data_IF_971202053188
#
_entry.id   IF_971202053188
#
_cell.length_a   1.000
_cell.length_b   1.000
_cell.length_c   1.000
_cell.angle_alpha   90.00
_cell.angle_beta   90.00
_cell.angle_gamma   90.00
#
_symmetry.space_group_name_H-M   'P 1'
#
loop_
_entity.id
_entity.type
_entity.pdbx_description
1 polymer ?
#
# COMPACT_ATOMS: atom_id res chain seq x y z
N UNK A 1 38.88 -70.33 -8.39
CA UNK A 1 37.95 -70.50 -8.02
C UNK A 1 38.17 -69.84 -5.87
N UNK A 2 38.13 -68.50 -5.61
CA UNK A 2 38.17 -68.55 -4.39
C UNK A 2 37.13 -67.35 -4.03
N UNK A 3 36.47 -68.12 -3.33
CA UNK A 3 35.52 -67.02 -2.50
C UNK A 3 36.24 -66.62 -1.61
N UNK A 4 36.44 -65.23 -1.36
CA UNK A 4 36.45 -64.37 -0.11
C UNK A 4 34.88 -64.12 0.67
N UNK A 5 34.78 -64.59 1.88
CA UNK A 5 33.40 -63.93 2.74
C UNK A 5 34.17 -62.42 3.41
N UNK A 6 33.43 -61.00 3.48
CA UNK A 6 33.68 -60.08 3.96
C UNK A 6 32.65 -59.83 4.39
N UNK A 7 32.67 -59.65 5.93
CA UNK A 7 32.32 -59.72 7.05
C UNK A 7 31.47 -58.06 7.20
N UNK A 8 30.23 -58.42 7.53
CA UNK A 8 29.63 -57.09 7.93
C UNK A 8 29.77 -56.35 9.23
N UNK A 9 30.06 -55.26 9.52
CA UNK A 9 30.62 -54.49 10.45
C UNK A 9 29.63 -53.71 10.97
N UNK A 10 28.33 -53.91 11.98
CA UNK A 10 27.19 -53.18 12.49
C UNK A 10 27.97 -52.01 13.19
N UNK A 11 27.58 -50.73 12.44
CA UNK A 11 27.98 -49.45 12.90
C UNK A 11 27.22 -48.31 13.93
N UNK A 12 26.63 -48.59 15.07
CA UNK A 12 25.07 -48.23 15.66
C UNK A 12 25.85 -46.47 15.40
N UNK A 13 25.10 -46.02 14.64
CA UNK A 13 25.27 -44.43 14.61
C UNK A 13 23.89 -44.02 15.86
N UNK A 14 24.84 -43.02 16.77
CA UNK A 14 24.05 -42.65 17.61
C UNK A 14 23.30 -41.29 17.31
N UNK A 15 22.35 -41.06 16.75
CA UNK A 15 21.90 -39.83 16.45
C UNK A 15 21.40 -39.10 17.67
N UNK A 16 22.24 -37.38 17.96
CA UNK A 16 21.96 -36.85 18.58
C UNK A 16 20.73 -35.71 17.74
N UNK A 17 19.86 -35.83 18.57
CA UNK A 17 18.63 -34.55 18.32
C UNK A 17 19.06 -33.38 19.12
N UNK A 18 19.42 -32.96 17.96
CA UNK A 18 19.50 -31.45 18.30
C UNK A 18 17.90 -30.64 18.29
N UNK A 19 17.65 -30.75 19.75
CA UNK A 19 16.32 -29.58 19.56
C UNK A 19 16.69 -28.57 19.69
N UNK A 20 16.70 -27.96 18.46
CA UNK A 20 16.90 -26.13 18.48
C UNK A 20 15.54 -25.79 19.50
N UNK A 21 15.71 -24.76 19.85
CA UNK A 21 15.24 -24.57 20.76
C UNK A 21 14.37 -23.29 20.50
N UNK A 22 13.08 -22.98 19.90
CA UNK A 22 12.18 -21.93 19.38
C UNK A 22 12.41 -20.82 20.11
N UNK A 23 13.20 -20.12 20.06
CA UNK A 23 13.37 -18.55 20.54
C UNK A 23 11.68 -18.25 20.16
N UNK A 24 11.21 -18.01 21.05
CA UNK A 24 9.69 -17.00 21.00
C UNK A 24 10.01 -15.68 20.15
N UNK A 25 9.17 -15.21 18.92
CA UNK A 25 9.16 -14.69 18.68
C UNK A 25 9.12 -12.97 19.53
N UNK A 26 10.13 -11.98 19.54
CA UNK A 26 10.34 -11.16 19.85
C UNK A 26 9.26 -10.13 20.85
N UNK A 27 9.17 -10.49 22.06
CA UNK A 27 7.92 -9.85 22.67
C UNK A 27 8.32 -8.41 22.37
N UNK A 28 9.28 -7.69 21.63
CA UNK A 28 8.69 -6.06 21.71
C UNK A 28 8.22 -5.55 20.77
N UNK A 29 7.59 -6.40 19.63
CA UNK A 29 6.39 -6.58 18.70
C UNK A 29 5.25 -5.97 19.21
N UNK A 30 4.90 -6.94 20.56
CA UNK A 30 3.57 -6.86 21.09
C UNK A 30 2.76 -5.63 21.49
N UNK A 31 4.25 -4.66 21.84
CA UNK A 31 3.99 -3.54 22.77
C UNK A 31 3.22 -2.77 21.92
N UNK A 32 1.68 -2.13 21.85
CA UNK A 32 1.20 -1.67 21.32
C UNK A 32 0.02 -1.83 20.55
N UNK A 33 0.05 -3.12 20.34
CA UNK A 33 -1.21 -3.54 19.23
C UNK A 33 -2.55 -3.56 20.02
N UNK A 34 -3.48 -2.73 19.43
CA UNK A 34 -4.97 -2.44 20.31
C UNK A 34 -5.66 -3.23 19.97
N UNK A 35 -6.21 -4.61 20.85
CA UNK A 35 -7.55 -5.71 20.87
C UNK A 35 -8.34 -4.84 21.31
N UNK A 36 -9.96 -5.34 20.34
CA UNK A 36 -10.45 -5.64 20.71
C UNK A 36 -11.06 -6.64 22.28
N UNK A 37 -12.02 -6.59 22.32
CA UNK A 37 -12.97 -7.78 23.31
C UNK A 37 -12.17 -8.68 22.81
N UNK A 38 -11.82 -9.78 23.80
CA UNK A 38 -11.69 -10.92 23.67
C UNK A 38 -10.27 -10.88 22.48
N UNK A 39 -9.25 -10.23 22.20
CA UNK A 39 -7.92 -10.08 21.32
C UNK A 39 -8.27 -10.14 20.18
N UNK A 40 -9.78 -10.11 19.52
CA UNK A 40 -9.89 -10.02 18.09
C UNK A 40 -9.15 -8.73 17.67
N UNK A 41 -8.68 -8.41 16.33
CA UNK A 41 -8.20 -7.07 15.72
C UNK A 41 -9.57 -6.03 15.51
N UNK A 42 -9.13 -5.08 16.02
CA UNK A 42 -9.93 -3.66 15.78
C UNK A 42 -10.46 -3.42 14.67
N UNK A 43 -11.82 -2.89 14.47
CA UNK A 43 -12.11 -2.79 13.33
C UNK A 43 -11.43 -1.34 12.55
N UNK A 44 -11.42 -1.29 11.64
CA UNK A 44 -10.02 -0.53 10.53
C UNK A 44 -10.83 1.15 11.46
N UNK A 45 -9.86 1.84 11.66
CA UNK A 45 -10.20 3.05 11.42
C UNK A 45 -10.26 3.05 13.40
N UNK A 46 -10.23 2.09 14.27
CA UNK A 46 -10.77 2.25 15.60
C UNK A 46 -9.11 1.82 16.39
N UNK A 47 -7.90 1.99 15.61
CA UNK A 47 -6.73 1.74 16.65
C UNK A 47 -6.47 3.20 17.33
N UNK A 48 -6.44 2.59 18.75
CA UNK A 48 -6.75 4.04 19.80
C UNK A 48 -4.85 4.98 19.57
N UNK A 49 -4.07 4.20 19.30
CA UNK A 49 -2.44 4.71 19.31
C UNK A 49 -2.18 5.14 17.93
N UNK A 50 -3.03 5.71 16.93
CA UNK A 50 -2.76 6.70 15.72
C UNK A 50 -3.44 5.21 14.45
N UNK A 51 -3.76 6.06 13.39
CA UNK A 51 -3.94 5.14 11.92
C UNK A 51 -2.96 4.15 12.32
N UNK A 52 -2.54 3.08 12.01
CA UNK A 52 -2.34 2.01 11.45
C UNK A 52 -1.69 1.54 10.18
N UNK A 53 -0.96 2.20 9.49
CA UNK A 53 -0.56 2.30 7.99
C UNK A 53 0.54 1.53 7.81
N UNK A 54 0.35 0.27 6.63
CA UNK A 54 1.24 -0.89 5.99
C UNK A 54 1.94 -0.67 4.86
N UNK A 55 2.85 -0.11 4.41
CA UNK A 55 3.60 0.58 3.22
C UNK A 55 3.61 -0.77 2.53
N UNK A 56 3.15 -1.07 1.33
CA UNK A 56 3.63 -2.25 0.76
C UNK A 56 4.14 -1.80 -0.61
N UNK A 57 6.26 -1.35 -0.66
CA UNK A 57 6.81 -1.09 -1.53
C UNK A 57 7.45 -2.31 -2.76
N UNK A 58 7.64 -1.96 -3.22
CA UNK A 58 8.34 -3.19 -4.67
C UNK A 58 9.69 -3.02 -4.72
N UNK A 59 10.38 -3.71 -5.03
CA UNK A 59 12.05 -3.38 -5.25
C UNK A 59 12.32 -2.45 -6.42
N UNK A 60 13.24 -1.45 -6.69
CA UNK A 60 13.93 -0.82 -7.63
C UNK A 60 13.62 -1.12 -8.63
N UNK A 61 13.19 -0.58 -9.89
CA UNK A 61 13.05 -0.80 -10.95
C UNK A 61 13.07 0.45 -12.03
N UNK A 62 13.56 0.54 -13.20
CA UNK A 62 13.34 1.87 -14.82
C UNK A 62 14.95 2.63 -14.29
N UNK A 63 15.15 3.66 -14.24
CA UNK A 63 16.28 4.43 -14.09
C UNK A 63 16.15 5.24 -13.25
N UNK A 64 17.48 6.05 -12.48
CA UNK A 64 17.23 6.44 -11.48
C UNK A 64 15.83 7.72 -11.64
N UNK A 65 15.37 7.59 -10.15
CA UNK A 65 14.58 8.67 -9.92
C UNK A 65 12.48 8.21 -10.41
N UNK A 66 12.86 6.90 -11.38
CA UNK A 66 11.71 6.00 -11.36
C UNK A 66 11.63 5.00 -10.98
N UNK A 67 10.46 4.70 -10.59
CA UNK A 67 10.06 3.42 -9.92
C UNK A 67 10.89 3.39 -8.55
N UNK A 68 11.08 4.04 -7.85
CA UNK A 68 11.74 4.43 -6.76
C UNK A 68 10.89 4.21 -5.52
N UNK A 69 10.62 2.94 -5.54
CA UNK A 69 9.46 2.03 -4.57
C UNK A 69 10.11 1.57 -3.05
N UNK A 70 11.63 1.70 -3.16
CA UNK A 70 12.56 1.10 -1.60
C UNK A 70 12.73 2.57 -0.93
N UNK A 71 12.76 3.55 -1.78
CA UNK A 71 12.92 5.19 -1.29
C UNK A 71 11.89 5.50 -0.59
N UNK A 72 10.30 5.14 -1.37
CA UNK A 72 8.92 5.61 -0.73
C UNK A 72 8.68 5.06 0.51
N UNK A 73 8.96 3.43 0.67
CA UNK A 73 9.06 3.18 1.99
C UNK A 73 9.64 3.46 3.11
N UNK A 74 11.29 3.99 2.74
CA UNK A 74 11.97 4.91 4.01
C UNK A 74 11.68 6.37 4.02
N UNK A 75 11.10 6.89 3.27
CA UNK A 75 10.64 9.03 3.16
C UNK A 75 9.04 8.35 3.95
N UNK A 76 8.20 7.64 2.89
CA UNK A 76 6.70 7.79 3.70
C UNK A 76 6.67 7.53 5.26
N UNK A 77 7.37 6.17 5.42
CA UNK A 77 7.50 5.87 6.49
C UNK A 77 7.85 6.69 7.74
N UNK A 78 8.84 7.97 7.79
CA UNK A 78 9.35 8.48 8.10
C UNK A 78 8.21 10.05 8.29
N UNK A 79 7.98 10.22 6.94
CA UNK A 79 6.82 11.44 7.45
C UNK A 79 5.04 10.99 7.59
N UNK A 80 4.65 10.20 7.30
CA UNK A 80 3.93 9.35 7.66
C UNK A 80 3.94 9.30 10.03
N UNK A 81 4.99 8.61 9.97
CA UNK A 81 4.94 8.70 11.45
C UNK A 81 5.01 10.22 11.98
N UNK A 82 5.66 10.80 11.42
CA UNK A 82 6.03 12.46 11.89
C UNK A 82 4.69 12.98 12.14
N UNK A 83 3.47 12.48 11.57
CA UNK A 83 1.93 12.63 11.33
C UNK A 83 1.38 11.92 12.07
N UNK A 84 2.11 11.13 13.22
CA UNK A 84 1.27 10.53 13.92
C UNK A 84 0.57 9.05 13.74
N UNK A 85 1.01 8.67 12.50
CA UNK A 85 0.75 7.22 12.21
C UNK A 85 1.48 6.58 12.59
N UNK A 86 1.46 4.77 12.70
CA UNK A 86 1.91 3.96 13.46
C UNK A 86 2.19 2.84 11.55
N UNK A 87 3.38 3.01 11.61
CA UNK A 87 4.21 2.77 10.27
C UNK A 87 4.63 1.59 10.09
N UNK A 88 4.05 0.14 9.40
CA UNK A 88 4.66 -0.96 9.31
C UNK A 88 5.06 -1.08 8.26
N UNK A 89 6.04 -1.88 7.31
CA UNK A 89 5.79 -2.01 5.66
C UNK A 89 7.28 -2.71 5.27
N UNK A 90 6.67 -3.34 4.34
CA UNK A 90 8.24 -4.37 3.27
C UNK A 90 8.08 -3.86 2.01
N UNK A 91 9.49 -5.03 1.41
CA UNK A 91 9.08 -4.74 -0.25
C UNK A 91 8.44 -6.09 -0.32
N UNK A 92 7.86 -6.91 0.59
CA UNK A 92 7.26 -8.35 0.22
C UNK A 92 5.76 -7.60 0.20
N UNK A 93 4.96 -8.57 0.00
CA UNK A 93 3.65 -8.24 0.13
C UNK A 93 3.17 -8.27 1.54
N UNK A 94 2.07 -7.74 2.73
CA UNK A 94 1.88 -7.92 3.91
C UNK A 94 0.76 -9.67 3.81
N UNK A 95 1.51 -10.40 5.64
CA UNK A 95 0.91 -11.35 5.74
C UNK A 95 -0.62 -10.85 6.12
N UNK A 96 -1.36 -11.92 6.60
CA UNK A 96 -2.85 -11.99 7.29
C UNK A 96 -2.34 -11.24 8.78
N UNK A 97 -1.22 -11.83 8.81
CA UNK A 97 -0.98 -11.36 10.94
C UNK A 97 -0.44 -9.56 10.92
N UNK A 98 0.48 -8.91 9.85
CA UNK A 98 0.64 -7.82 9.54
C UNK A 98 -0.66 -7.03 9.01
N UNK A 99 -1.62 -7.51 8.12
CA UNK A 99 -3.43 -6.93 8.01
C UNK A 99 -3.77 -6.50 8.86
N UNK A 100 -3.61 -7.85 10.57
CA UNK A 100 -4.63 -7.78 11.46
C UNK A 100 -5.16 -6.39 12.36
N UNK A 101 -3.88 -5.29 12.37
CA UNK A 101 -4.26 -4.21 12.95
C UNK A 101 -4.11 -3.02 12.23
N UNK A 102 -3.50 -3.39 10.92
CA UNK A 102 -3.66 -1.89 10.03
C UNK A 102 -5.04 -2.14 9.14
N UNK A 103 -5.17 -0.44 9.63
CA UNK A 103 -6.51 0.46 8.76
C UNK A 103 -5.95 0.45 8.03
N UNK A 104 -4.64 1.07 6.83
CA UNK A 104 -4.89 1.19 5.74
C UNK A 104 -3.50 0.32 5.25
N UNK A 105 -3.88 0.01 3.79
CA UNK A 105 -2.38 -0.09 3.26
C UNK A 105 -1.74 0.27 1.72
N UNK A 106 -0.68 0.66 1.98
CA UNK A 106 -0.59 2.15 0.76
C UNK A 106 0.45 0.94 -0.08
N UNK A 107 0.01 1.01 -1.34
CA UNK A 107 0.93 0.13 -2.68
C UNK A 107 1.13 0.70 -3.48
N UNK A 108 2.81 0.82 -3.08
CA UNK A 108 3.26 1.11 -4.46
C UNK A 108 4.66 0.14 -4.65
N UNK A 109 4.55 -0.45 -5.78
CA UNK A 109 5.20 -1.72 -6.42
C UNK A 109 4.45 -1.76 -7.80
N UNK A 110 5.87 -2.05 -8.91
CA UNK A 110 5.22 -2.44 -10.07
C UNK A 110 4.34 -4.23 -9.62
N UNK A 111 3.82 -3.87 -10.96
CA UNK A 111 2.74 -5.24 -10.53
C UNK A 111 2.26 -5.71 -9.45
N UNK A 112 1.44 -4.70 -8.38
CA UNK A 112 0.66 -5.55 -7.76
C UNK A 112 -0.28 -6.75 -7.91
N UNK A 113 -1.28 -6.12 -8.75
CA UNK A 113 -1.77 -6.97 -9.65
C UNK A 113 -1.81 -8.86 -9.58
N UNK A 114 -0.24 -9.04 -9.40
CA UNK A 114 0.15 -10.21 -9.88
C UNK A 114 -0.02 -10.97 -7.92
N UNK A 115 -0.81 -10.92 -8.14
CA UNK A 115 -1.08 -12.00 -6.64
C UNK A 115 -1.23 -13.43 -6.96
N UNK A 116 -0.33 -13.56 -5.55
CA UNK A 116 0.02 -15.33 -5.01
C UNK A 116 -1.63 -15.64 -4.18
N UNK A 117 -2.27 -16.95 -4.23
CA UNK A 117 -3.23 -17.59 -3.92
C UNK A 117 -3.73 -16.85 -2.00
N UNK A 118 -2.21 -16.66 -1.61
CA UNK A 118 -1.86 -16.12 -0.20
C UNK A 118 -1.94 -14.86 0.07
N UNK A 119 -1.18 -14.32 -0.86
CA UNK A 119 -2.09 -12.74 -0.92
C UNK A 119 -3.11 -12.09 -1.29
N UNK A 120 -3.65 -12.89 -2.38
CA UNK A 120 -4.97 -12.75 -2.91
C UNK A 120 -6.08 -12.98 -1.51
N UNK A 121 -5.66 -13.82 -0.82
CA UNK A 121 -6.75 -14.60 0.47
C UNK A 121 -6.13 -13.58 1.42
N UNK A 122 -5.06 -12.97 1.88
CA UNK A 122 -5.28 -11.82 2.75
C UNK A 122 -5.36 -10.77 2.72
N UNK A 123 -5.37 -10.30 1.66
CA UNK A 123 -6.20 -8.98 0.89
C UNK A 123 -7.64 -9.04 1.06
N UNK A 124 -8.49 -9.87 0.26
CA UNK A 124 -9.78 -10.60 0.26
C UNK A 124 -10.23 -10.36 1.74
N UNK A 125 -9.50 -11.08 2.86
CA UNK A 125 -10.19 -11.22 4.20
C UNK A 125 -9.67 -9.87 4.63
N UNK A 126 -8.96 -9.10 4.46
CA UNK A 126 -8.61 -7.50 4.97
C UNK A 126 -9.53 -6.38 4.98
N UNK A 127 -9.72 -6.63 2.80
CA UNK A 127 -11.20 -5.56 2.46
C UNK A 127 -12.23 -6.70 3.08
N UNK A 128 -12.31 -7.44 3.18
CA UNK A 128 -14.00 -7.83 4.31
C UNK A 128 -14.13 -7.28 5.01
N UNK A 129 -13.19 -6.70 6.03
CA UNK A 129 -13.26 -6.59 7.45
C UNK A 129 -13.58 -5.13 7.50
N UNK A 130 -13.57 -4.67 6.32
CA UNK A 130 -13.54 -3.04 6.04
C UNK A 130 -12.11 -2.51 5.89
N UNK A 131 -11.28 -3.08 5.58
CA UNK A 131 -9.96 -2.38 5.87
C UNK A 131 -9.40 -1.57 4.20
N UNK A 132 -8.91 -0.17 4.54
CA UNK A 132 -9.08 0.83 3.60
C UNK A 132 -7.55 0.46 2.37
N UNK A 133 -7.96 0.82 1.28
CA UNK A 133 -6.16 0.21 -0.04
C UNK A 133 -5.94 2.05 -0.09
N UNK A 134 -4.92 1.80 -0.35
CA UNK A 134 -4.36 3.12 -1.41
C UNK A 134 -3.52 2.18 -2.55
N UNK A 135 -3.16 2.86 -3.71
CA UNK A 135 -2.99 2.35 -4.87
C UNK A 135 -1.71 3.33 -5.68
N UNK A 136 -1.24 3.42 -6.03
CA UNK A 136 -0.01 4.21 -6.69
C UNK A 136 0.71 3.65 -7.80
N UNK A 137 0.25 4.43 -9.33
CA UNK A 137 0.84 3.88 -10.52
C UNK A 137 0.63 2.75 -10.75
N UNK A 138 1.80 1.92 -10.80
CA UNK A 138 2.36 0.45 -11.81
C UNK A 138 1.37 -0.45 -10.83
N UNK A 139 1.47 -0.47 -9.38
CA UNK A 139 0.39 -1.19 -8.40
C UNK A 139 -1.12 -1.62 -9.15
N UNK A 140 -1.04 -1.07 -9.96
CA UNK A 140 -2.49 -0.94 -10.88
C UNK A 140 -2.45 -2.26 -12.17
N UNK A 141 -1.05 -2.83 -12.01
CA UNK A 141 -0.96 -3.84 -13.36
C UNK A 141 -0.68 -5.22 -13.10
N UNK A 142 -1.84 -6.14 -13.61
CA UNK A 142 -1.15 -7.40 -13.62
C UNK A 142 -2.12 -8.25 -14.88
N UNK A 143 -2.30 -9.47 -14.61
CA UNK A 143 -2.42 -10.55 -15.74
C UNK A 143 -3.77 -10.34 -15.62
N UNK A 144 -4.67 -10.55 -14.40
CA UNK A 144 -6.39 -10.33 -14.44
C UNK A 144 -6.35 -8.81 -13.72
N UNK A 145 -6.72 -8.06 -15.01
CA UNK A 145 -6.87 -6.75 -14.42
C UNK A 145 -8.65 -6.72 -13.45
N UNK A 146 -9.41 -7.47 -13.86
CA UNK A 146 -10.68 -7.46 -13.24
C UNK A 146 -10.45 -7.91 -11.55
N UNK A 147 -9.91 -8.60 -11.47
CA UNK A 147 -9.74 -9.06 -9.99
C UNK A 147 -9.15 -8.11 -9.13
N UNK A 148 -8.33 -7.04 -9.84
CA UNK A 148 -7.52 -6.31 -9.05
C UNK A 148 -8.24 -5.15 -8.60
N UNK A 149 -9.29 -4.81 -10.22
CA UNK A 149 -10.07 -3.80 -10.06
C UNK A 149 -11.16 -4.03 -8.89
N UNK A 150 -11.77 -5.17 -8.58
CA UNK A 150 -12.86 -5.53 -7.85
C UNK A 150 -12.15 -4.52 -6.04
N UNK A 151 -10.65 -4.55 -6.10
CA UNK A 151 -10.21 -4.07 -4.38
C UNK A 151 -10.17 -2.75 -4.56
N UNK A 152 -9.41 -1.97 -5.99
CA UNK A 152 -9.18 -0.90 -5.95
C UNK A 152 -9.91 0.07 -7.23
N UNK A 153 -11.34 -0.22 -7.60
CA UNK A 153 -12.01 0.31 -8.18
C UNK A 153 -11.66 0.06 -10.05
N UNK A 154 -10.73 0.35 -10.48
CA UNK A 154 -9.89 -0.10 -11.82
C UNK A 154 -8.63 -0.66 -11.86
N UNK A 155 -8.22 -1.39 -12.66
CA UNK A 155 -6.64 -2.07 -12.78
C UNK A 155 -6.35 -1.86 -14.46
N UNK A 156 -4.81 -1.87 -14.81
CA UNK A 156 -4.92 -2.05 -16.30
C UNK A 156 -4.14 -3.89 -16.10
N UNK A 157 -4.27 -3.81 -17.16
CA UNK A 157 -3.39 -5.32 -18.26
C UNK A 157 -1.95 -4.88 -18.63
N UNK A 158 -1.55 -6.09 -17.46
CA UNK A 158 0.12 -6.01 -18.07
C UNK A 158 0.52 -6.77 -19.42
N UNK A 159 1.75 -6.09 -20.45
CA UNK A 159 1.64 -6.74 -21.43
C UNK A 159 1.24 -5.56 -22.59
N UNK A 160 -0.22 -5.29 -22.04
CA UNK A 160 -0.90 -4.50 -23.05
C UNK A 160 -0.08 -2.90 -23.28
N UNK A 161 -0.10 -1.81 -24.39
CA UNK A 161 -0.08 -0.63 -24.43
C UNK A 161 -1.09 0.07 -23.98
N UNK A 162 -1.06 0.73 -22.71
CA UNK A 162 -2.23 1.02 -22.18
C UNK A 162 -1.52 2.37 -21.09
N UNK A 163 -0.55 2.61 -21.54
CA UNK A 163 -0.08 4.03 -21.02
C UNK A 163 0.69 5.12 -21.70
N UNK A 164 1.04 6.23 -21.48
CA UNK A 164 1.61 7.27 -22.05
C UNK A 164 3.37 7.08 -21.65
N UNK A 165 4.40 6.79 -22.46
CA UNK A 165 5.69 7.93 -22.07
C UNK A 165 5.44 8.96 -20.87
N UNK A 166 6.82 9.21 -20.33
CA UNK A 166 6.53 10.45 -19.92
C UNK A 166 6.61 11.54 -20.36
N UNK A 167 5.41 12.27 -19.96
CA UNK A 167 4.42 13.65 -20.63
C UNK A 167 3.71 14.27 -19.81
N UNK A 168 3.46 15.77 -19.74
CA UNK A 168 2.53 16.04 -18.94
C UNK A 168 1.28 15.46 -19.02
N UNK A 169 1.25 15.33 -17.69
CA UNK A 169 0.06 15.16 -16.97
C UNK A 169 -0.90 16.25 -16.36
N UNK A 170 -1.92 16.72 -17.10
CA UNK A 170 -2.96 18.23 -16.86
C UNK A 170 -3.79 17.19 -16.44
N UNK A 171 -3.71 17.48 -15.16
CA UNK A 171 -5.23 17.11 -13.73
C UNK A 171 -6.28 18.14 -14.15
N UNK A 172 -7.62 17.54 -14.45
CA UNK A 172 -9.01 18.57 -13.87
C UNK A 172 -9.95 18.26 -12.93
N UNK A 173 -9.88 18.94 -11.51
CA UNK A 173 -10.61 18.51 -11.17
C UNK A 173 -11.97 18.14 -11.64
N UNK A 174 -12.38 16.89 -10.99
CA UNK A 174 -14.24 16.64 -11.52
C UNK A 174 -14.93 17.00 -10.20
N UNK A 175 -14.67 16.44 -9.03
CA UNK A 175 -14.92 17.03 -7.91
C UNK A 175 -14.55 17.49 -6.95
N UNK A 176 -14.90 19.32 -7.06
CA UNK A 176 -13.92 20.33 -6.19
C UNK A 176 -14.18 20.29 -4.57
N UNK A 177 -15.79 19.62 -4.14
CA UNK A 177 -16.27 19.65 -3.40
C UNK A 177 -16.05 18.61 -2.34
N UNK A 178 -15.05 17.51 -2.97
CA UNK A 178 -14.78 16.39 -2.45
C UNK A 178 -13.89 16.91 -1.21
N UNK A 179 -13.38 16.69 0.10
CA UNK A 179 -12.51 16.88 1.41
C UNK A 179 -10.92 16.80 0.49
N UNK A 180 -10.53 15.38 -0.22
CA UNK A 180 -9.77 14.70 -0.49
C UNK A 180 -8.83 15.98 -1.77
N UNK A 181 -10.04 16.57 -2.42
CA UNK A 181 -9.17 17.81 -3.49
C UNK A 181 -9.37 18.81 -3.12
N UNK A 182 -9.93 19.18 -1.49
CA UNK A 182 -10.02 20.31 -0.89
C UNK A 182 -8.71 21.12 -1.17
N UNK A 183 -9.02 22.46 -2.34
CA UNK A 183 -7.81 23.51 -2.35
C UNK A 183 -6.57 22.88 -3.56
N UNK A 184 -7.02 21.69 -4.00
CA UNK A 184 -6.13 21.12 -4.85
C UNK A 184 -6.48 21.74 -6.64
N UNK A 185 -5.09 22.32 -6.76
CA UNK A 185 -5.41 23.99 -7.79
C UNK A 185 -5.13 22.61 -9.19
N UNK A 186 -5.41 23.02 -9.98
CA UNK A 186 -4.99 22.24 -11.33
C UNK A 186 -3.04 22.35 -11.50
N UNK A 187 -3.37 21.61 -11.99
CA UNK A 187 -1.90 21.13 -12.16
C UNK A 187 -1.54 19.95 -12.68
N UNK A 188 -0.30 20.52 -13.51
CA UNK A 188 0.12 19.42 -14.44
C UNK A 188 1.92 19.37 -14.16
N UNK A 189 2.01 17.64 -14.35
CA UNK A 189 2.98 17.16 -13.64
C UNK A 189 3.63 16.52 -14.74
N UNK A 190 4.94 16.20 -14.60
CA UNK A 190 5.57 15.24 -15.78
C UNK A 190 5.17 14.06 -15.36
N UNK A 191 4.76 12.69 -15.70
CA UNK A 191 4.49 11.46 -15.29
C UNK A 191 4.55 10.68 -16.66
N UNK A 192 4.12 9.47 -16.16
CA UNK A 192 2.97 9.13 -17.28
C UNK A 192 2.04 8.66 -17.15
N UNK A 193 1.12 8.30 -17.48
CA UNK A 193 -0.84 8.81 -17.50
C UNK A 193 -1.10 7.29 -18.12
N UNK A 194 -2.05 6.60 -17.28
CA UNK A 194 -3.22 5.02 -17.76
C UNK A 194 -4.13 5.12 -18.57
N UNK A 195 -4.42 4.50 -19.09
CA UNK A 195 -5.69 4.65 -20.34
C UNK A 195 -6.63 3.25 -20.74
N UNK A 196 -7.13 3.00 -21.04
CA UNK A 196 -8.04 1.74 -21.45
C UNK A 196 -7.80 0.75 -20.29
N UNK A 197 -8.43 0.77 -19.18
CA UNK A 197 -8.44 0.74 -17.52
C UNK A 197 -9.45 -0.42 -17.46
N UNK A 198 -9.42 -1.36 -17.00
CA UNK A 198 -10.52 -2.36 -16.39
C UNK A 198 -11.10 -1.74 -15.11
N UNK A 199 -12.44 -1.43 -15.50
CA UNK A 199 -13.39 -1.16 -14.14
C UNK A 199 -14.22 -2.18 -13.46
N UNK A 200 -14.11 -2.00 -12.30
CA UNK A 200 -14.73 -2.91 -10.94
C UNK A 200 -16.06 -2.67 -11.90
N UNK A 201 -17.28 -3.61 -11.38
CA UNK A 201 -18.50 -3.77 -11.87
C UNK A 201 -19.19 -3.44 -11.31
N UNK A 202 -19.64 -2.58 -10.00
CA UNK A 202 -19.88 -1.82 -9.20
C UNK A 202 -19.66 -0.74 -9.36
N UNK A 203 -20.99 0.40 -8.85
CA UNK A 203 -20.80 1.89 -9.26
C UNK A 203 -20.21 2.82 -7.99
N UNK A 204 -19.61 1.62 -7.25
CA UNK A 204 -18.80 2.37 -6.42
C UNK A 204 -17.24 3.42 -6.05
N UNK A 205 -17.28 3.44 -8.06
CA UNK A 205 -15.84 4.55 -8.40
C UNK A 205 -16.66 6.34 -8.30
N UNK A 206 -15.86 6.75 -7.67
CA UNK A 206 -15.80 8.13 -7.46
C UNK A 206 -14.72 8.79 -8.00
N UNK A 207 -14.70 9.10 -9.29
CA UNK A 207 -13.84 10.18 -9.79
C UNK A 207 -13.75 11.59 -9.02
N UNK A 208 -12.01 11.69 -9.11
CA UNK A 208 -11.79 12.96 -8.00
C UNK A 208 -11.28 13.89 -9.54
N UNK A 209 -10.46 13.38 -10.35
CA UNK A 209 -9.48 14.22 -11.19
C UNK A 209 -9.55 13.41 -12.41
N UNK A 210 -9.48 13.52 -13.79
CA UNK A 210 -9.38 13.56 -15.00
C UNK A 210 -7.78 13.93 -15.43
N UNK A 211 -7.28 13.40 -16.31
CA UNK A 211 -6.48 14.03 -17.30
C UNK A 211 -6.27 13.78 -18.94
N UNK A 212 -6.50 14.32 -19.84
CA UNK A 212 -6.32 14.71 -20.65
C UNK A 212 -5.20 13.35 -21.57
N UNK A 213 -5.29 12.81 -22.19
CA UNK A 213 -3.68 11.39 -22.65
C UNK A 213 -3.20 12.51 -23.64
N UNK A 214 -1.81 12.86 -23.63
CA UNK A 214 -0.34 13.66 -24.29
C UNK A 214 -0.60 12.21 -25.57
N UNK A 215 -0.48 13.01 -26.60
CA UNK A 215 0.34 12.50 -27.63
C UNK A 215 2.28 12.07 -28.16
N UNK A 216 1.81 10.82 -27.02
CA UNK A 216 3.17 9.88 -27.29
C UNK A 216 3.17 9.52 -28.36
N UNK A 217 4.04 8.46 -28.79
CA UNK A 217 4.01 7.41 -29.69
C UNK A 217 3.09 6.04 -28.73
N UNK A 218 3.35 5.74 -27.52
CA UNK A 218 2.64 5.24 -26.77
C UNK A 218 1.20 5.33 -26.58
N UNK A 219 0.61 6.52 -27.09
CA UNK A 219 -0.68 7.00 -26.90
C UNK A 219 -1.72 6.12 -27.80
N UNK A 220 -1.11 6.53 -29.25
CA UNK A 220 -1.73 6.09 -30.53
C UNK A 220 -3.07 6.38 -30.81
N UNK A 221 -4.40 6.14 -31.23
CA UNK A 221 -5.41 6.48 -31.24
C UNK A 221 -5.85 6.88 -30.21
N UNK A 222 -5.46 6.89 -28.40
CA UNK A 222 -5.84 7.28 -27.26
C UNK A 222 -5.51 8.74 -27.12
N UNK A 223 -4.82 9.58 -28.16
CA UNK A 223 -4.26 10.96 -27.54
C UNK A 223 -5.71 11.70 -27.40
N UNK A 224 -5.42 12.77 -26.60
CA UNK A 224 -6.85 13.94 -26.46
C UNK A 224 -7.98 13.19 -25.87
N UNK A 225 -7.98 11.54 -25.41
CA UNK A 225 -8.87 11.07 -24.33
C UNK A 225 -8.65 11.99 -23.06
N UNK A 226 -10.02 11.72 -22.57
CA UNK A 226 -10.09 12.08 -21.32
C UNK A 226 -10.19 10.88 -20.44
N UNK A 227 -9.16 10.46 -19.36
CA UNK A 227 -9.32 9.65 -18.73
C UNK A 227 -9.34 9.84 -17.07
N UNK A 228 -9.74 8.97 -16.20
CA UNK A 228 -9.96 9.14 -14.80
C UNK A 228 -8.13 8.96 -14.51
N UNK A 229 -7.79 9.84 -13.70
CA UNK A 229 -6.68 9.80 -12.77
C UNK A 229 -6.57 9.62 -11.44
N UNK A 230 -7.36 10.15 -10.76
CA UNK A 230 -7.13 9.90 -9.24
C UNK A 230 -9.37 9.44 -9.01
N UNK A 231 -9.15 8.78 -8.21
CA UNK A 231 -10.35 8.31 -7.66
C UNK A 231 -10.90 7.84 -6.16
N UNK A 232 -11.72 7.67 -5.68
CA UNK A 232 -12.06 6.97 -4.57
C UNK A 232 -12.91 5.86 -4.96
N UNK A 233 -13.06 4.74 -4.05
CA UNK A 233 -13.64 3.23 -4.79
C UNK A 233 -14.57 3.08 -3.14
N UNK A 234 -15.73 2.83 -3.01
CA UNK A 234 -16.58 2.26 -1.71
C UNK A 234 -16.82 1.44 -2.62
N UNK A 235 -16.91 0.05 -1.53
CA UNK A 235 -17.44 -1.24 -2.17
C UNK A 235 -17.56 -2.09 -0.97
N UNK A 236 -18.55 -3.04 -1.31
CA UNK A 236 -18.28 -4.16 0.10
C UNK A 236 -18.27 -5.70 -0.97
N UNK A 237 -17.50 -6.17 -0.59
CA UNK A 237 -17.25 -7.71 -1.00
C UNK A 237 -18.25 -8.65 -0.34
N UNK A 238 -18.76 -9.62 -1.10
CA UNK A 238 -19.94 -10.55 -0.46
C UNK A 238 -19.62 -11.02 1.06
N UNK A 239 -20.41 -11.05 1.87
CA UNK A 239 -20.32 -11.01 3.40
C UNK A 239 -19.08 -10.58 3.78
N UNK A 240 -19.13 -8.98 3.52
CA UNK A 240 -18.11 -8.31 4.02
C UNK A 240 -18.99 -6.71 5.12
N UNK A 241 -17.56 -5.64 5.60
CA UNK A 241 -18.49 -4.93 5.63
C UNK A 241 -17.53 -4.01 4.25
N UNK A 242 -18.14 -2.62 4.31
CA UNK A 242 -17.60 -1.40 3.56
C UNK A 242 -16.66 -1.16 3.46
N UNK A 243 -15.77 -1.33 2.16
CA UNK A 243 -14.52 -0.87 2.27
C UNK A 243 -13.87 0.35 1.12
N UNK A 244 -12.68 0.91 1.45
CA UNK A 244 -12.49 2.20 1.11
C UNK A 244 -11.14 1.58 -0.14
N UNK A 245 -11.08 2.08 -1.20
CA UNK A 245 -9.77 2.63 -1.66
C UNK A 245 -9.52 3.99 -2.37
N UNK A 246 -8.59 4.49 -2.47
CA UNK A 246 -7.92 5.75 -2.85
C UNK A 246 -6.78 5.53 -3.93
N UNK A 247 -7.03 6.06 -5.16
CA UNK A 247 -6.06 5.43 -6.19
C UNK A 247 -5.82 7.29 -7.17
N UNK A 248 -4.34 7.05 -6.81
CA UNK A 248 -3.52 8.17 -7.08
C UNK A 248 -2.67 6.80 -9.09
N UNK A 249 -3.15 7.85 -10.05
CA UNK A 249 -2.71 6.57 -11.30
C UNK A 249 -1.00 7.09 -11.32
N UNK A 250 -0.62 8.23 -10.81
CA UNK A 250 1.10 8.69 -11.09
C UNK A 250 1.94 8.52 -10.30
N UNK A 251 2.85 8.45 -10.51
CA UNK A 251 4.08 7.57 -9.60
C UNK A 251 5.26 7.17 -10.30
N UNK A 252 5.21 7.06 -11.88
CA UNK A 252 6.73 6.42 -12.10
C UNK A 252 7.47 7.85 -12.47
N UNK A 253 7.34 9.17 -11.94
CA UNK A 253 8.51 9.87 -11.64
C UNK A 253 8.55 10.09 -10.00
N UNK A 254 9.21 9.37 -9.17
CA UNK A 254 9.86 9.63 -7.55
C UNK A 254 9.34 11.29 -7.29
N UNK A 255 10.30 12.00 -7.91
CA UNK A 255 10.18 13.66 -7.42
C UNK A 255 8.90 13.92 -7.40
N UNK A 256 7.36 13.19 -8.29
CA UNK A 256 6.14 14.01 -8.30
C UNK A 256 5.93 13.92 -6.36
N UNK A 257 6.49 12.50 -6.03
CA UNK A 257 5.65 12.75 -3.93
C UNK A 257 6.42 13.88 -3.48
N UNK A 258 7.36 14.67 -3.67
CA UNK A 258 7.63 15.70 -3.08
C UNK A 258 6.90 16.72 -3.48
N UNK A 259 6.09 17.13 -4.38
CA UNK A 259 4.63 18.34 -5.08
C UNK A 259 4.32 18.21 -3.61
N UNK A 260 4.40 19.54 -2.88
CA UNK A 260 3.42 19.79 -1.15
C UNK A 260 1.84 19.57 -1.92
N UNK A 261 1.35 19.97 -3.63
CA UNK A 261 -0.09 19.53 -3.39
C UNK A 261 0.01 17.86 -3.61
N UNK A 262 0.13 17.83 -4.32
CA UNK A 262 0.30 15.74 -4.68
C UNK A 262 0.47 15.36 -2.70
N UNK A 263 1.32 15.75 -2.22
CA UNK A 263 1.50 15.03 -1.09
C UNK A 263 0.32 15.63 0.12
N UNK A 264 -0.22 16.49 -0.20
CA UNK A 264 -1.83 16.75 0.82
C UNK A 264 -2.87 15.90 0.18
N UNK A 265 -3.26 15.80 -1.20
CA UNK A 265 -3.65 14.84 -2.03
C UNK A 265 -3.63 13.55 -1.43
N UNK A 266 -2.60 13.13 -1.34
CA UNK A 266 -1.86 11.33 -0.47
C UNK A 266 -2.51 11.20 0.70
N UNK A 267 -1.93 12.54 1.30
CA UNK A 267 -2.18 12.83 2.94
C UNK A 267 -3.66 12.16 3.16
N UNK A 268 -4.53 13.19 2.72
CA UNK A 268 -5.70 13.46 2.71
C UNK A 268 -6.59 11.59 2.22
N UNK A 269 -6.05 11.13 0.71
CA UNK A 269 -6.59 9.84 0.77
C UNK A 269 -6.41 9.00 1.15
N UNK A 270 -5.03 9.07 1.74
CA UNK A 270 -4.59 7.63 3.52
C UNK A 270 -5.55 7.90 4.63
N UNK A 271 -5.89 8.91 4.90
CA UNK A 271 -6.40 9.46 6.26
C UNK A 271 -8.72 8.90 5.89
N UNK A 272 -8.37 9.00 4.72
CA UNK A 272 -9.55 8.67 4.02
C UNK A 272 -10.43 6.87 4.13
N UNK A 273 -9.27 6.56 3.76
CA UNK A 273 -9.27 5.19 3.72
C UNK A 273 -8.63 4.85 4.71
N UNK A 274 -8.38 4.77 5.60
CA UNK A 274 -7.86 4.32 6.88
C UNK A 274 -9.27 4.99 7.78
N UNK A 275 -10.49 5.63 7.26
CA UNK A 275 -11.56 6.08 7.98
C UNK A 275 -11.32 6.64 8.97
N UNK A 276 -10.11 8.05 9.02
CA UNK A 276 -9.77 9.06 9.74
C UNK A 276 -10.64 10.38 8.88
N UNK A 277 -10.69 11.26 9.91
CA UNK A 277 -10.67 12.70 9.46
C UNK A 277 -9.54 13.24 7.96
N UNK A 278 -10.38 13.70 7.27
CA UNK A 278 -9.67 13.85 6.28
C UNK A 278 -8.45 14.26 6.07
N UNK A 279 -8.43 15.34 6.57
CA UNK A 279 -7.10 16.28 7.24
C UNK A 279 -6.56 15.87 8.55
N UNK A 280 -6.82 14.84 9.00
CA UNK A 280 -5.75 14.41 9.97
C UNK A 280 -4.18 14.04 10.06
N UNK A 281 -3.80 13.98 8.78
CA UNK A 281 -2.66 13.90 8.67
C UNK A 281 -1.95 14.88 8.19
N UNK A 282 -2.92 16.02 7.95
CA UNK A 282 -2.49 17.46 6.59
C UNK A 282 -1.97 18.13 8.20
N UNK A 283 -3.18 18.22 9.26
CA UNK A 283 -3.33 18.76 10.75
C UNK A 283 -2.79 18.60 11.46
N UNK A 284 -1.93 17.52 11.45
CA UNK A 284 -1.51 16.70 12.79
C UNK A 284 0.08 17.43 13.59
N UNK A 285 -0.48 17.76 15.18
CA UNK A 285 0.33 18.76 15.00
C UNK A 285 0.83 17.50 16.70
N UNK A 286 2.50 17.31 16.67
CA UNK A 286 2.59 16.49 17.90
C UNK A 286 2.69 17.21 19.17
N UNK A 287 2.44 16.09 20.03
CA UNK A 287 2.36 16.22 21.31
C UNK A 287 3.36 16.83 21.83
N UNK A 288 3.32 17.36 22.51
CA UNK A 288 4.50 18.55 23.34
C UNK A 288 5.99 17.03 23.89
N UNK A 289 6.68 17.28 23.27
CA UNK A 289 7.66 15.89 23.65
C UNK A 289 7.85 15.90 25.81
N UNK A 290 7.63 14.88 26.49
CA UNK A 290 7.29 14.66 27.92
C UNK A 290 9.06 15.36 28.18
N UNK A 291 9.31 16.27 29.04
CA UNK A 291 10.28 16.70 29.52
C UNK A 291 11.48 15.31 29.75
N UNK A 292 12.31 14.97 29.07
CA UNK A 292 13.11 14.21 29.80
C UNK A 292 13.31 14.34 31.28
N UNK A 293 12.88 13.51 32.06
CA UNK A 293 12.18 13.47 33.72
C UNK A 293 14.40 13.13 34.58
N UNK A 294 14.43 14.43 35.27
CA UNK A 294 15.75 14.44 35.53
C UNK A 294 15.89 13.36 36.13
N UNK A 295 17.71 13.06 36.33
CA UNK A 295 18.33 12.25 37.15
C UNK A 295 18.30 11.20 38.18
N UNK A 296 18.05 9.98 37.75
CA UNK A 296 17.44 9.33 38.58
C UNK A 296 18.43 9.12 40.04
N UNK A 297 18.13 9.99 41.36
CA UNK A 297 19.49 9.70 42.33
C UNK A 297 19.60 8.15 42.44
N UNK A 298 21.03 8.38 42.81
CA UNK A 298 22.09 7.49 42.89
C UNK A 298 21.57 6.85 43.90
N UNK A 299 21.13 5.63 44.25
CA UNK A 299 20.84 4.55 45.13
C UNK A 299 22.37 4.74 46.27
N UNK A 300 22.26 5.30 47.29
CA UNK A 300 23.23 5.24 48.09
C UNK A 300 23.46 3.61 48.84
#
# INVERSE_FOLDING_TARGET
VTRRQIGTKTGTALFLLCMAAATPPNAWAQAGRGTGPGGAPLPPGQNRNGMHVYIWAGLKSHNEGQHDYPQFLADWSKFLTARGAVVDGALHPPSSADLEQTDVVVIYKGDAAYLTDATKAALDAYVKRGGGLVSFHDSLCGPDPAAFANLVGAAKKHGELNYTLEAPVPYTVVDKTNPIMKDFPDLTISDEAFFSLTFAKDPGIHVLANAKIAGTPSAGDHKDEVVPQIWTYEHTLPGGQPARAFVWMQGHNYVNFANPEIQRMLLRGIAWAGRKPVDELVNYVAPPRPARGGTVPAKK
#
